data_IF_456187619073
#
_entry.id   IF_456187619073
#
_cell.length_a   1.000
_cell.length_b   1.000
_cell.length_c   1.000
_cell.angle_alpha   90.00
_cell.angle_beta   90.00
_cell.angle_gamma   90.00
#
_symmetry.space_group_name_H-M   'P 1'
#
loop_
_entity.id
_entity.type
_entity.pdbx_description
1 polymer ?
#
# COMPACT_ATOMS: atom_id res chain seq x y z
N UNK A 1 26.30 44.00 -35.26
CA UNK A 1 26.86 42.78 -35.25
C UNK A 1 25.24 42.33 -33.55
N UNK A 2 24.28 41.72 -34.33
CA UNK A 2 23.34 41.32 -33.50
C UNK A 2 23.70 39.69 -33.21
N UNK A 3 24.31 39.60 -31.94
CA UNK A 3 24.25 38.42 -31.17
C UNK A 3 23.13 37.41 -31.24
N UNK A 4 22.18 36.82 -31.44
CA UNK A 4 21.36 35.74 -32.11
C UNK A 4 21.90 35.41 -30.34
N UNK A 5 21.09 35.45 -29.26
CA UNK A 5 20.55 34.46 -28.26
C UNK A 5 20.38 33.09 -28.87
N UNK A 6 21.06 32.09 -28.05
CA UNK A 6 20.43 30.97 -28.75
C UNK A 6 19.35 30.56 -28.39
N UNK A 7 18.60 29.49 -29.22
CA UNK A 7 16.95 29.88 -28.96
C UNK A 7 17.37 28.13 -27.70
N UNK A 8 16.48 28.44 -26.82
CA UNK A 8 16.02 27.61 -25.55
C UNK A 8 15.66 26.31 -26.67
N UNK A 9 16.45 25.34 -26.58
CA UNK A 9 16.44 23.89 -27.05
C UNK A 9 14.84 23.71 -26.79
N UNK A 10 13.39 23.67 -27.34
CA UNK A 10 12.59 23.49 -27.10
C UNK A 10 12.75 21.82 -26.43
N UNK A 11 12.68 21.29 -25.02
CA UNK A 11 12.49 20.02 -24.96
C UNK A 11 11.37 18.94 -24.92
N UNK A 12 11.72 18.40 -25.42
CA UNK A 12 10.03 17.21 -25.97
C UNK A 12 9.55 16.97 -24.08
N UNK A 13 8.39 17.49 -23.85
CA UNK A 13 7.94 17.09 -22.52
C UNK A 13 7.57 15.65 -22.72
N UNK A 14 7.51 14.72 -21.34
CA UNK A 14 7.25 13.04 -21.46
C UNK A 14 6.40 13.21 -20.59
N UNK A 15 4.46 13.00 -20.52
CA UNK A 15 4.40 13.07 -19.10
C UNK A 15 4.24 11.95 -18.56
N UNK A 16 4.61 11.37 -17.33
CA UNK A 16 4.75 10.31 -16.48
C UNK A 16 3.40 10.06 -15.72
N UNK A 17 2.78 9.10 -15.91
CA UNK A 17 1.20 8.26 -15.68
C UNK A 17 1.73 6.96 -14.74
N UNK A 18 0.67 6.87 -14.01
CA UNK A 18 0.98 5.75 -13.02
C UNK A 18 -0.53 5.76 -11.66
N UNK A 19 -0.38 5.03 -11.09
CA UNK A 19 -1.05 4.98 -10.19
C UNK A 19 -0.40 5.42 -8.50
N UNK A 20 -1.02 5.32 -7.48
CA UNK A 20 -0.20 5.73 -6.64
C UNK A 20 1.28 4.46 -6.07
N UNK A 21 2.16 5.10 -6.03
CA UNK A 21 3.34 3.74 -5.30
C UNK A 21 3.85 2.89 -6.45
N UNK A 22 3.53 3.21 -7.55
CA UNK A 22 4.08 2.61 -8.72
C UNK A 22 5.85 2.79 -8.95
N UNK A 23 6.48 4.10 -8.21
CA UNK A 23 7.66 4.24 -8.45
C UNK A 23 8.05 4.98 -9.08
N UNK A 24 7.13 6.16 -10.01
CA UNK A 24 7.31 7.18 -10.88
C UNK A 24 8.52 8.19 -10.36
N UNK A 25 8.57 8.63 -9.39
CA UNK A 25 9.49 9.24 -8.90
C UNK A 25 10.73 8.64 -9.06
N UNK A 26 10.72 7.93 -8.55
CA UNK A 26 12.20 7.24 -8.68
C UNK A 26 12.54 6.60 -9.57
N UNK A 27 11.75 6.58 -10.56
CA UNK A 27 12.11 5.75 -11.92
C UNK A 27 13.01 7.43 -12.53
N UNK A 28 11.75 8.36 -12.52
CA UNK A 28 12.56 9.86 -13.05
C UNK A 28 13.90 10.09 -12.49
N UNK A 29 14.05 9.77 -11.14
CA UNK A 29 15.45 10.10 -10.42
C UNK A 29 16.17 9.49 -11.01
N UNK A 30 16.02 8.12 -11.15
CA UNK A 30 17.02 7.05 -11.70
C UNK A 30 17.52 7.27 -12.77
N UNK A 31 16.71 7.86 -14.05
CA UNK A 31 16.60 8.17 -15.30
C UNK A 31 17.23 9.68 -15.27
N UNK A 32 17.03 10.44 -14.50
CA UNK A 32 17.67 12.01 -14.66
C UNK A 32 19.05 12.34 -13.80
N UNK A 33 19.25 11.27 -12.89
CA UNK A 33 20.29 11.46 -12.28
C UNK A 33 20.19 12.32 -10.62
N UNK A 34 18.89 12.77 -10.99
CA UNK A 34 18.33 14.30 -9.92
C UNK A 34 17.44 13.33 -9.02
N UNK A 35 17.73 13.65 -7.54
CA UNK A 35 16.85 13.79 -6.32
C UNK A 35 15.80 13.51 -6.41
N UNK A 36 14.62 12.01 -5.92
CA UNK A 36 13.52 12.37 -6.12
C UNK A 36 12.87 12.99 -4.92
N UNK A 37 11.78 14.14 -5.01
CA UNK A 37 11.41 14.63 -3.87
C UNK A 37 10.39 13.97 -3.02
N UNK A 38 9.55 12.75 -3.07
CA UNK A 38 9.27 11.98 -3.07
C UNK A 38 9.59 11.67 -1.16
N UNK A 39 8.77 12.12 -0.53
CA UNK A 39 8.89 11.30 0.78
C UNK A 39 7.77 9.93 0.97
N UNK A 40 7.90 9.10 1.04
CA UNK A 40 7.54 7.80 1.59
C UNK A 40 6.28 7.62 1.94
N UNK A 41 5.16 8.69 1.74
CA UNK A 41 3.85 8.79 2.38
C UNK A 41 3.01 8.97 1.13
N UNK A 42 2.08 8.17 1.31
CA UNK A 42 0.58 7.85 0.19
C UNK A 42 0.06 9.28 -0.12
N UNK A 43 0.34 9.69 -1.14
CA UNK A 43 -0.15 11.43 -1.77
C UNK A 43 1.07 12.11 -1.91
N UNK A 44 2.15 11.68 -1.63
CA UNK A 44 3.16 12.55 -1.31
C UNK A 44 3.18 13.85 -2.66
N UNK A 45 3.01 13.39 -3.87
CA UNK A 45 3.06 14.44 -4.99
C UNK A 45 1.70 14.64 -5.03
N UNK A 46 1.67 16.13 -4.07
CA UNK A 46 0.72 17.02 -4.63
C UNK A 46 0.44 17.88 -5.85
N UNK A 47 1.41 17.97 -6.54
CA UNK A 47 2.16 18.98 -7.74
C UNK A 47 2.40 18.23 -8.72
N UNK A 48 2.30 18.49 -9.77
CA UNK A 48 3.24 18.23 -11.04
C UNK A 48 4.63 18.78 -10.75
N UNK A 49 5.66 18.09 -10.81
CA UNK A 49 7.23 18.16 -10.36
C UNK A 49 7.83 17.93 -12.14
N UNK A 50 8.52 19.18 -12.19
CA UNK A 50 9.39 18.70 -13.38
C UNK A 50 10.75 18.37 -13.30
N UNK A 51 11.49 17.63 -14.09
CA UNK A 51 12.57 17.10 -13.93
C UNK A 51 13.18 17.19 -15.09
N UNK A 52 14.40 17.86 -15.40
CA UNK A 52 14.97 18.50 -16.35
C UNK A 52 16.32 16.99 -16.90
N UNK A 53 16.54 16.35 -17.98
CA UNK A 53 17.72 16.13 -18.28
C UNK A 53 17.87 16.57 -19.34
N UNK A 54 18.85 16.20 -20.38
CA UNK A 54 19.85 16.78 -21.18
C UNK A 54 18.63 17.18 -22.16
N UNK A 55 18.05 15.84 -22.84
CA UNK A 55 17.01 15.87 -24.06
C UNK A 55 15.27 16.33 -23.81
N UNK A 56 15.58 15.84 -22.69
CA UNK A 56 13.65 15.70 -22.24
C UNK A 56 13.04 16.24 -20.95
N UNK A 57 12.14 16.89 -20.63
CA UNK A 57 11.35 16.85 -19.66
C UNK A 57 10.48 16.43 -19.02
N UNK A 58 10.51 15.51 -18.30
CA UNK A 58 9.81 14.52 -17.37
C UNK A 58 8.57 15.28 -16.60
N UNK A 59 7.72 15.21 -16.64
CA UNK A 59 6.57 15.79 -15.98
C UNK A 59 6.06 14.58 -15.06
N UNK A 60 6.32 14.56 -13.31
CA UNK A 60 6.05 13.99 -12.41
C UNK A 60 4.85 14.28 -12.25
N UNK A 61 3.49 12.88 -12.64
CA UNK A 61 2.24 13.40 -12.13
C UNK A 61 1.91 12.67 -10.76
N UNK A 62 0.79 13.39 -10.28
CA UNK A 62 0.62 12.67 -9.02
C UNK A 62 -0.19 11.28 -9.20
N UNK A 63 0.04 10.49 -8.31
CA UNK A 63 -0.87 9.44 -8.59
C UNK A 63 -2.30 8.92 -9.06
N UNK A 64 -2.62 8.28 -10.26
CA UNK A 64 -3.86 8.46 -10.13
C UNK A 64 -4.77 7.67 -9.52
N UNK A 65 -5.99 8.25 -8.98
CA UNK A 65 -6.91 6.53 -8.68
C UNK A 65 -7.84 6.71 -9.25
N UNK A 66 -8.24 5.36 -9.62
CA UNK A 66 -9.57 5.36 -10.52
C UNK A 66 -10.67 5.32 -9.71
N UNK A 67 -11.68 6.05 -10.74
CA UNK A 67 -12.68 6.92 -9.99
C UNK A 67 -12.92 7.37 -8.77
N UNK A 68 -11.98 8.47 -9.33
CA UNK A 68 -11.34 9.37 -7.52
C UNK A 68 -11.62 11.09 -8.21
N UNK A 69 -12.85 11.98 -8.24
CA UNK A 69 -13.04 13.04 -8.43
C UNK A 69 -11.60 14.00 -7.28
N UNK A 70 -10.53 13.66 -7.50
CA UNK A 70 -9.15 13.58 -6.35
C UNK A 70 -9.16 14.86 -7.22
N UNK A 71 -8.11 15.85 -6.48
CA UNK A 71 -7.70 17.35 -7.26
C UNK A 71 -6.59 16.91 -7.77
N UNK A 72 -5.99 15.54 -7.51
CA UNK A 72 -4.47 14.73 -7.93
C UNK A 72 -4.48 14.28 -9.06
N UNK A 73 -6.09 13.60 -9.31
CA UNK A 73 -5.89 12.69 -10.43
C UNK A 73 -6.79 13.67 -11.43
N UNK A 74 -7.39 14.76 -10.99
CA UNK A 74 -7.50 15.89 -11.82
C UNK A 74 -6.43 16.99 -12.61
N UNK A 75 -5.26 17.20 -11.74
CA UNK A 75 -3.78 17.27 -12.26
C UNK A 75 -3.39 16.89 -13.18
N UNK A 76 -3.62 15.18 -12.96
CA UNK A 76 -2.49 14.67 -13.59
C UNK A 76 -3.10 14.33 -15.01
N UNK A 77 -4.68 14.48 -15.76
CA UNK A 77 -4.94 14.25 -16.39
C UNK A 77 -5.28 15.50 -17.18
N UNK A 78 -4.79 16.23 -16.87
CA UNK A 78 -4.38 17.63 -17.12
C UNK A 78 -3.33 17.78 -17.97
N UNK A 79 -2.34 17.45 -17.04
CA UNK A 79 -1.16 17.43 -18.05
C UNK A 79 -1.23 16.34 -19.03
N UNK A 80 -1.81 15.06 -19.29
CA UNK A 80 -2.08 13.92 -19.81
C UNK A 80 -2.69 14.44 -21.17
N UNK A 81 -3.66 15.49 -21.11
CA UNK A 81 -4.49 15.98 -22.51
C UNK A 81 -3.34 17.01 -22.95
N UNK A 82 -2.36 17.90 -22.23
CA UNK A 82 -1.73 19.13 -22.82
C UNK A 82 -0.63 18.38 -23.53
N UNK A 83 -0.15 17.11 -23.59
CA UNK A 83 0.90 16.02 -23.96
C UNK A 83 0.77 14.95 -24.75
N UNK A 84 1.46 14.63 -25.42
CA UNK A 84 1.32 13.63 -26.56
C UNK A 84 2.12 12.64 -25.70
N UNK A 85 3.52 12.62 -25.76
CA UNK A 85 4.58 11.35 -25.47
C UNK A 85 4.31 11.25 -23.70
N UNK A 86 3.79 9.76 -23.68
CA UNK A 86 3.75 9.24 -22.29
C UNK A 86 4.50 8.29 -21.57
N UNK A 87 5.05 8.54 -20.23
CA UNK A 87 5.52 7.36 -19.94
C UNK A 87 4.69 6.50 -18.89
N UNK A 88 4.04 5.41 -19.20
CA UNK A 88 3.03 4.63 -18.44
C UNK A 88 3.50 3.74 -17.78
N UNK A 89 3.31 3.81 -16.11
CA UNK A 89 4.34 2.83 -15.29
C UNK A 89 2.94 2.16 -14.22
N UNK A 90 3.26 1.12 -14.65
CA UNK A 90 2.57 0.07 -14.00
C UNK A 90 3.32 -0.91 -13.13
N UNK A 91 2.78 -1.57 -11.75
CA UNK A 91 3.24 -2.19 -10.97
C UNK A 91 3.42 -3.71 -11.74
N UNK A 92 4.42 -4.35 -11.75
CA UNK A 92 4.26 -5.87 -11.59
C UNK A 92 3.18 -6.41 -10.82
N UNK A 93 3.13 -6.22 -9.64
CA UNK A 93 2.31 -6.78 -8.30
C UNK A 93 0.78 -6.92 -8.87
N UNK A 94 0.06 -5.52 -9.19
CA UNK A 94 -0.92 -5.08 -9.94
C UNK A 94 -1.18 -5.13 -11.34
N UNK A 95 -0.39 -5.68 -11.90
CA UNK A 95 -0.34 -4.94 -13.46
C UNK A 95 -1.92 -5.16 -14.27
N UNK A 96 -2.34 -6.17 -14.06
CA UNK A 96 -3.53 -6.87 -14.91
C UNK A 96 -4.70 -5.68 -14.41
N UNK A 97 -4.73 -5.18 -13.44
CA UNK A 97 -5.99 -4.03 -13.17
C UNK A 97 -4.92 -2.41 -13.16
N UNK A 98 -3.92 -2.32 -12.99
CA UNK A 98 -3.39 -1.04 -13.36
C UNK A 98 -3.48 -0.62 -15.06
N UNK A 99 -3.04 -1.57 -15.67
CA UNK A 99 -3.54 -1.93 -17.04
C UNK A 99 -4.57 -1.92 -17.48
N UNK A 100 -5.82 -3.00 -16.76
CA UNK A 100 -6.98 -2.24 -17.39
C UNK A 100 -7.64 -0.66 -16.89
N UNK A 101 -7.21 -0.11 -16.15
CA UNK A 101 -7.59 1.06 -15.51
C UNK A 101 -7.14 2.13 -16.24
N UNK A 102 -5.38 1.70 -16.99
CA UNK A 102 -4.36 3.06 -17.09
C UNK A 102 -4.71 3.49 -18.61
N UNK A 103 -5.07 2.19 -19.39
CA UNK A 103 -4.60 2.15 -20.69
C UNK A 103 -5.28 2.77 -21.73
N UNK A 104 -7.02 2.57 -20.87
CA UNK A 104 -8.24 3.72 -22.04
C UNK A 104 -7.39 4.98 -21.85
N UNK A 105 -6.86 5.87 -20.14
CA UNK A 105 -6.04 7.00 -20.43
C UNK A 105 -5.75 7.51 -21.23
N UNK A 106 -5.06 6.84 -21.89
CA UNK A 106 -3.92 7.01 -22.76
C UNK A 106 -3.67 6.66 -24.01
N UNK A 107 -4.95 5.99 -24.61
CA UNK A 107 -5.57 5.54 -25.96
C UNK A 107 -5.33 6.44 -26.99
N UNK A 108 -5.10 7.64 -27.12
CA UNK A 108 -4.64 8.54 -28.11
C UNK A 108 -3.31 9.02 -27.74
N UNK A 109 -2.32 8.41 -27.15
CA UNK A 109 -0.90 9.18 -27.09
C UNK A 109 -0.22 8.31 -27.48
N UNK A 110 0.75 8.20 -27.27
CA UNK A 110 2.25 7.83 -27.77
C UNK A 110 2.82 7.55 -26.34
N UNK A 111 3.80 6.53 -26.84
CA UNK A 111 4.81 6.27 -25.25
C UNK A 111 5.32 4.47 -25.09
N UNK A 112 6.03 4.74 -23.96
CA UNK A 112 5.75 3.19 -23.65
C UNK A 112 5.26 2.87 -22.25
N UNK A 113 5.46 1.62 -22.28
CA UNK A 113 4.73 1.04 -20.83
C UNK A 113 6.41 0.65 -20.22
N UNK A 114 6.28 1.33 -19.16
CA UNK A 114 7.34 0.29 -17.44
C UNK A 114 6.88 -0.03 -16.71
N UNK A 115 7.37 -1.42 -16.28
CA UNK A 115 6.59 -1.88 -15.09
C UNK A 115 7.77 -2.35 -14.18
N UNK A 116 7.60 -1.63 -13.36
CA UNK A 116 8.41 -1.78 -12.28
C UNK A 116 8.02 -2.69 -10.77
N UNK A 117 8.85 -2.78 -9.91
CA UNK A 117 8.79 -4.10 -9.30
C UNK A 117 9.14 -5.42 -9.58
N UNK A 118 9.82 -5.12 -10.75
CA UNK A 118 9.94 -6.43 -11.27
C UNK A 118 11.23 -7.43 -10.60
N UNK A 119 11.13 -7.05 -9.43
CA UNK A 119 12.51 -7.42 -8.59
C UNK A 119 11.82 -8.67 -7.76
N UNK A 120 10.32 -8.52 -7.64
CA UNK A 120 9.44 -8.98 -6.87
C UNK A 120 8.83 -10.44 -7.83
N UNK A 121 9.19 -10.14 -9.50
CA UNK A 121 8.20 -11.04 -10.42
C UNK A 121 9.84 -12.77 -10.14
N UNK A 122 9.03 -13.70 -10.11
CA UNK A 122 9.61 -14.82 -9.98
C UNK A 122 9.93 -14.73 -12.07
N UNK A 123 11.12 -14.74 -12.69
CA UNK A 123 10.90 -14.59 -13.72
C UNK A 123 11.52 -15.82 -14.32
N UNK A 124 10.33 -16.58 -14.62
CA UNK A 124 10.27 -18.09 -15.73
C UNK A 124 10.08 -17.51 -17.17
N UNK A 125 10.32 -19.07 -17.92
CA UNK A 125 9.58 -19.06 -19.33
C UNK A 125 8.47 -18.71 -19.27
N UNK A 126 7.39 -18.83 -18.53
CA UNK A 126 6.39 -18.00 -18.62
C UNK A 126 5.82 -16.85 -19.37
N UNK A 127 6.77 -15.65 -17.43
CA UNK A 127 6.70 -14.89 -17.19
C UNK A 127 7.11 -13.83 -18.74
N UNK A 128 8.44 -14.28 -19.38
CA UNK A 128 9.13 -13.94 -21.05
C UNK A 128 7.62 -14.02 -22.07
N UNK A 129 7.40 -15.27 -21.98
CA UNK A 129 6.81 -15.81 -23.01
C UNK A 129 5.82 -14.25 -22.84
N UNK A 130 4.75 -14.22 -22.07
CA UNK A 130 3.98 -12.92 -21.59
C UNK A 130 4.28 -11.57 -22.01
N UNK A 131 5.32 -11.25 -21.72
CA UNK A 131 5.67 -9.89 -22.12
C UNK A 131 6.09 -9.59 -23.52
N UNK A 132 6.53 -11.15 -24.34
CA UNK A 132 6.73 -11.28 -25.65
C UNK A 132 5.77 -11.16 -26.26
N UNK A 133 4.51 -11.57 -25.93
CA UNK A 133 3.33 -11.57 -26.52
C UNK A 133 2.58 -10.81 -26.43
N UNK A 134 2.56 -9.27 -25.18
CA UNK A 134 1.96 -8.47 -25.02
C UNK A 134 3.22 -7.57 -25.82
N UNK A 135 4.50 -7.37 -26.48
CA UNK A 135 5.69 -6.75 -27.24
C UNK A 135 4.55 -6.56 -29.11
N UNK A 136 4.41 -8.05 -29.14
CA UNK A 136 3.86 -8.53 -30.52
C UNK A 136 3.14 -7.81 -30.86
N UNK A 137 1.15 -8.08 -29.91
CA UNK A 137 -0.06 -8.10 -29.70
C UNK A 137 -0.30 -6.46 -29.86
N UNK A 138 0.46 -5.77 -29.53
CA UNK A 138 0.18 -4.07 -29.21
C UNK A 138 1.38 -3.24 -29.62
N UNK A 139 2.56 -4.03 -30.40
CA UNK A 139 3.54 -3.17 -31.25
C UNK A 139 3.85 -1.91 -29.73
N UNK A 140 4.08 -2.42 -28.70
CA UNK A 140 3.96 -0.95 -27.72
C UNK A 140 5.74 -1.57 -27.39
N UNK A 141 6.15 -0.76 -26.78
CA UNK A 141 7.84 -0.81 -26.14
C UNK A 141 7.27 -1.03 -24.62
N UNK A 142 7.17 -2.09 -24.34
CA UNK A 142 7.29 -2.64 -22.50
C UNK A 142 8.78 -3.06 -22.22
N UNK A 143 8.70 -2.53 -20.83
CA UNK A 143 10.41 -2.52 -19.99
C UNK A 143 10.15 -3.24 -18.81
N UNK A 144 10.71 -3.67 -18.62
CA UNK A 144 10.59 -4.40 -17.32
C UNK A 144 11.77 -4.27 -16.46
N UNK A 145 11.55 -3.18 -15.08
CA UNK A 145 12.73 -2.81 -14.13
C UNK A 145 12.78 -2.70 -13.39
N UNK A 146 13.74 -2.30 -11.71
CA UNK A 146 13.86 -2.51 -10.90
C UNK A 146 14.05 -1.05 -10.64
N UNK A 147 13.19 -0.16 -10.09
CA UNK A 147 13.24 1.28 -10.54
C UNK A 147 13.95 1.98 -9.10
N UNK A 148 14.90 1.21 -8.62
CA UNK A 148 15.25 1.64 -7.35
C UNK A 148 17.09 1.35 -7.88
N UNK A 149 17.58 0.28 -8.95
CA UNK A 149 18.37 -0.27 -9.70
C UNK A 149 18.61 -0.50 -11.24
N UNK A 150 18.42 0.68 -11.64
CA UNK A 150 18.25 0.89 -13.09
C UNK A 150 19.61 0.92 -14.11
N UNK A 151 19.74 -0.76 -14.68
CA UNK A 151 21.04 -0.68 -15.60
C UNK A 151 20.92 0.19 -16.81
N UNK A 152 21.92 0.79 -17.01
CA UNK A 152 22.63 1.76 -18.21
C UNK A 152 21.84 1.28 -19.20
N UNK A 153 21.86 -0.24 -19.76
CA UNK A 153 21.15 -0.55 -20.88
C UNK A 153 19.72 -0.68 -21.14
N UNK A 154 18.68 -0.92 -19.69
CA UNK A 154 17.45 -0.31 -19.55
C UNK A 154 17.18 0.97 -19.82
N UNK A 155 18.07 2.00 -18.75
CA UNK A 155 18.05 3.63 -19.28
C UNK A 155 17.72 3.84 -20.47
N UNK A 156 19.43 3.25 -21.47
CA UNK A 156 19.16 4.01 -22.99
C UNK A 156 18.50 3.40 -23.85
N UNK A 157 17.78 1.52 -23.18
CA UNK A 157 16.28 1.75 -23.75
C UNK A 157 15.48 2.36 -23.92
N UNK A 158 14.87 2.82 -22.47
CA UNK A 158 13.77 3.57 -22.07
C UNK A 158 13.95 5.25 -23.01
N UNK A 159 15.13 5.59 -22.95
CA UNK A 159 15.37 6.82 -23.66
C UNK A 159 14.69 6.90 -25.26
N UNK A 160 15.69 6.10 -25.60
CA UNK A 160 15.83 5.49 -27.04
C UNK A 160 14.27 5.55 -27.51
N UNK A 161 13.21 4.50 -26.86
CA UNK A 161 11.85 3.92 -26.80
C UNK A 161 11.19 5.28 -26.79
N UNK A 162 11.11 6.19 -26.12
CA UNK A 162 10.80 7.88 -25.99
C UNK A 162 11.25 8.68 -27.08
N UNK A 163 12.32 8.55 -27.65
CA UNK A 163 12.22 9.24 -29.03
C UNK A 163 11.42 8.80 -29.95
N UNK A 164 11.35 7.91 -30.59
CA UNK A 164 10.12 6.87 -31.38
C UNK A 164 8.98 6.46 -30.49
N UNK A 165 8.36 7.28 -30.11
CA UNK A 165 6.97 6.66 -29.11
C UNK A 165 6.44 6.11 -30.26
N UNK A 166 5.60 4.73 -30.21
CA UNK A 166 4.54 4.33 -30.76
C UNK A 166 3.68 4.49 -30.13
N UNK A 167 2.29 4.37 -30.92
CA UNK A 167 0.83 4.47 -30.39
C UNK A 167 -0.22 3.44 -29.68
N UNK A 168 -0.64 4.16 -28.49
CA UNK A 168 -0.78 3.48 -27.36
C UNK A 168 -2.45 2.88 -28.21
N UNK A 169 -2.68 1.30 -28.62
CA UNK A 169 -3.73 0.73 -29.15
C UNK A 169 -4.69 0.93 -28.76
N UNK A 170 -6.01 1.91 -29.04
CA UNK A 170 -7.13 1.89 -28.51
C UNK A 170 -8.17 0.61 -27.90
N UNK A 171 -7.78 -0.72 -28.54
CA UNK A 171 -8.93 -1.98 -28.32
C UNK A 171 -7.79 -2.91 -27.21
N UNK A 172 -6.45 -2.70 -27.27
CA UNK A 172 -5.74 -3.89 -26.77
C UNK A 172 -5.95 -4.09 -25.41
N UNK A 173 -6.65 -5.79 -24.95
CA UNK A 173 -6.74 -5.58 -24.01
C UNK A 173 -5.53 -7.09 -23.51
N UNK A 174 -4.56 -6.70 -22.77
CA UNK A 174 -3.79 -7.46 -21.87
C UNK A 174 -4.27 -8.68 -22.16
N UNK A 175 -3.97 -9.72 -22.37
CA UNK A 175 -4.20 -11.58 -21.57
C UNK A 175 -3.29 -10.94 -20.13
N UNK A 176 -4.09 -11.38 -19.17
CA UNK A 176 -3.71 -12.06 -17.97
C UNK A 176 -2.47 -11.93 -17.64
N UNK A 177 -1.41 -11.59 -16.81
CA UNK A 177 -0.14 -11.73 -16.75
C UNK A 177 -0.17 -12.87 -16.03
N UNK A 178 -0.45 -13.73 -15.39
CA UNK A 178 -0.66 -14.96 -14.68
C UNK A 178 0.65 -15.32 -13.88
N UNK A 179 1.69 -14.40 -13.53
CA UNK A 179 3.00 -14.56 -12.92
C UNK A 179 2.66 -14.77 -11.35
N UNK A 180 3.76 -15.48 -10.79
CA UNK A 180 3.86 -15.29 -9.73
C UNK A 180 4.56 -14.46 -9.32
N UNK A 181 4.55 -13.69 -7.92
CA UNK A 181 5.20 -12.38 -7.16
C UNK A 181 5.66 -13.43 -5.94
N UNK A 182 6.88 -13.48 -5.78
CA UNK A 182 7.50 -13.77 -5.25
C UNK A 182 7.71 -12.61 -3.53
N UNK A 183 7.14 -12.90 -2.59
CA UNK A 183 7.61 -12.20 -1.52
C UNK A 183 8.92 -12.13 -0.72
N UNK A 184 9.94 -11.14 -1.09
CA UNK A 184 10.84 -11.33 -0.54
C UNK A 184 11.23 -11.84 0.76
N UNK A 185 11.67 -13.36 1.07
CA UNK A 185 12.09 -13.93 2.00
C UNK A 185 12.48 -12.70 3.36
N UNK A 186 11.77 -12.92 4.16
CA UNK A 186 12.34 -12.37 5.62
C UNK A 186 12.92 -13.05 5.97
N UNK A 187 13.54 -12.75 7.90
CA UNK A 187 13.75 -13.72 8.94
C UNK A 187 12.62 -14.26 9.17
N UNK A 188 11.75 -14.27 9.14
CA UNK A 188 10.62 -15.04 9.08
C UNK A 188 10.59 -16.25 9.02
N UNK A 189 10.91 -16.41 7.14
CA UNK A 189 10.48 -17.13 6.67
C UNK A 189 11.69 -18.35 6.33
N UNK A 190 13.17 -17.72 6.24
CA UNK A 190 14.15 -17.79 6.39
C UNK A 190 14.57 -18.90 6.92
N UNK A 191 14.31 -18.95 8.75
CA UNK A 191 14.52 -19.57 9.85
C UNK A 191 13.87 -21.07 10.09
N UNK A 192 14.55 -21.92 10.35
CA UNK A 192 13.43 -23.14 10.49
C UNK A 192 12.79 -23.15 11.52
N UNK A 193 13.28 -22.30 12.75
CA UNK A 193 12.55 -21.99 13.79
C UNK A 193 11.27 -20.51 13.63
N UNK A 194 11.26 -19.92 12.18
CA UNK A 194 10.62 -18.62 12.09
C UNK A 194 9.07 -19.13 12.08
N UNK A 195 8.43 -20.29 12.22
CA UNK A 195 7.05 -20.52 12.62
C UNK A 195 7.09 -19.66 14.30
N UNK A 196 7.99 -20.62 15.08
CA UNK A 196 7.73 -20.30 16.39
C UNK A 196 7.97 -19.18 16.90
N UNK A 197 8.89 -18.05 15.76
CA UNK A 197 8.77 -16.55 15.98
C UNK A 197 7.34 -15.64 15.65
N UNK A 198 7.05 -16.12 14.54
CA UNK A 198 5.39 -15.71 14.32
C UNK A 198 4.29 -16.02 15.33
N UNK A 199 4.18 -17.66 15.78
CA UNK A 199 3.46 -17.36 16.99
C UNK A 199 3.70 -16.85 18.33
N UNK A 200 5.13 -16.11 18.47
CA UNK A 200 5.30 -15.58 19.58
C UNK A 200 4.93 -14.07 19.57
N UNK A 201 5.48 -13.74 18.31
CA UNK A 201 4.52 -12.24 17.59
C UNK A 201 3.35 -12.04 17.67
N UNK A 202 2.69 -13.21 17.45
CA UNK A 202 0.97 -13.03 17.57
C UNK A 202 0.68 -13.06 18.97
N UNK A 203 1.28 -13.85 19.77
CA UNK A 203 0.61 -13.79 21.05
C UNK A 203 1.17 -12.35 22.30
N UNK A 204 2.74 -12.20 21.59
CA UNK A 204 3.16 -10.65 21.98
C UNK A 204 1.98 -9.46 23.08
N UNK A 205 1.35 -9.08 21.64
CA UNK A 205 0.24 -8.10 21.53
C UNK A 205 -0.78 -8.54 22.65
N UNK A 206 -1.47 -9.92 22.78
CA UNK A 206 -2.37 -10.33 23.59
C UNK A 206 -1.74 -10.32 24.92
N UNK A 207 -0.60 -11.04 25.17
CA UNK A 207 0.15 -11.00 26.67
C UNK A 207 0.08 -9.24 27.02
N UNK A 208 1.21 -8.32 26.21
CA UNK A 208 0.70 -7.05 26.75
C UNK A 208 -0.19 -6.41 26.90
N UNK A 209 -1.29 -6.94 26.45
CA UNK A 209 -2.70 -5.90 25.96
C UNK A 209 -3.05 -6.47 27.69
N UNK A 210 -3.01 -7.64 27.94
CA UNK A 210 -3.69 -8.20 28.86
C UNK A 210 -2.92 -7.95 30.10
N UNK A 211 -1.73 -7.81 30.72
CA UNK A 211 -0.40 -7.58 31.63
C UNK A 211 -0.76 -5.93 31.78
N UNK A 212 -0.78 -5.03 31.03
CA UNK A 212 -1.21 -3.39 30.46
C UNK A 212 -2.15 -3.11 31.28
N UNK A 213 -3.30 -3.48 30.57
CA UNK A 213 -4.29 -3.63 31.43
C UNK A 213 -4.76 -4.01 32.81
N UNK A 214 -4.40 -5.16 33.24
CA UNK A 214 -4.54 -5.35 34.75
C UNK A 214 -3.41 -4.55 35.78
N UNK A 215 -2.39 -4.12 34.95
CA UNK A 215 -1.98 -3.04 35.51
C UNK A 215 -2.07 -2.12 35.72
N UNK A 216 -3.12 -1.54 34.89
CA UNK A 216 -4.12 -0.33 34.66
C UNK A 216 -4.92 -0.13 35.98
N UNK A 217 -5.68 -1.54 35.66
CA UNK A 217 -6.85 -1.63 36.46
C UNK A 217 -6.47 -1.88 37.77
N UNK A 218 -5.43 -2.41 38.97
CA UNK A 218 -4.91 -2.20 39.90
C UNK A 218 -5.06 -0.80 40.05
N UNK A 219 -3.84 -0.08 39.44
CA UNK A 219 -3.72 1.77 40.09
C UNK A 219 -5.28 2.44 39.78
N UNK A 220 -6.17 1.82 39.04
CA UNK A 220 -7.59 2.75 38.60
C UNK A 220 -8.56 2.77 39.57
N UNK A 221 -8.76 0.93 40.47
CA UNK A 221 -9.55 0.11 41.03
C UNK A 221 -9.78 0.91 42.39
N UNK A 222 -8.89 1.67 43.08
CA UNK A 222 -9.16 2.37 44.33
C UNK A 222 -9.36 3.88 44.18
N UNK A 223 -8.79 4.41 42.95
CA UNK A 223 -9.86 5.88 42.84
C UNK A 223 -11.44 5.75 42.53
N UNK A 224 -11.85 4.43 41.78
CA UNK A 224 -13.24 4.23 41.22
C UNK A 224 -13.81 3.98 42.54
N UNK A 225 -13.28 2.79 43.65
CA UNK A 225 -13.88 2.67 44.82
C UNK A 225 -14.36 3.52 45.51
N UNK A 226 -13.06 5.04 45.81
CA UNK A 226 -13.37 5.82 46.06
C UNK A 226 -14.45 7.06 46.48
N UNK A 227 -14.42 6.75 44.59
CA UNK A 227 -15.40 8.13 43.64
C UNK A 227 -16.93 7.62 43.73
N UNK A 228 -17.21 6.42 43.97
CA UNK A 228 -18.66 5.44 43.85
C UNK A 228 -18.86 6.11 45.29
N UNK A 229 -18.10 6.08 46.61
CA UNK A 229 -19.04 6.26 47.86
C UNK A 229 -19.80 7.47 47.56
N UNK A 230 -19.56 8.34 47.47
CA UNK A 230 -20.85 9.73 47.29
C UNK A 230 -22.15 9.61 46.65
N UNK A 231 -21.93 8.85 45.59
CA UNK A 231 -23.10 8.24 44.90
C UNK A 231 -23.88 7.09 45.52
N UNK A 232 -23.22 5.95 46.48
CA UNK A 232 -23.79 4.79 46.87
C UNK A 232 -24.49 5.51 48.48
N UNK A 233 -23.91 6.11 49.00
CA UNK A 233 -24.40 6.55 50.20
C UNK A 233 -25.75 6.63 49.96
N UNK A 234 -26.87 7.68 49.49
CA UNK A 234 -27.72 8.07 49.08
C UNK A 234 -28.86 7.09 48.40
N UNK A 235 -28.48 5.81 47.60
CA UNK A 235 -29.16 5.09 47.14
C UNK A 235 -29.21 3.90 48.24
N UNK A 236 -28.60 4.25 49.28
CA UNK A 236 -28.74 2.80 50.07
C UNK A 236 -29.54 3.12 51.29
N UNK A 237 -31.01 3.88 50.91
CA UNK A 237 -31.83 4.56 51.62
C UNK A 237 -33.37 4.21 50.50
N UNK A 238 -32.92 3.38 49.39
CA UNK A 238 -34.21 2.95 48.54
C UNK A 238 -34.51 1.81 49.01
N UNK A 239 -35.87 1.10 48.88
CA UNK A 239 -36.07 -0.76 48.69
C UNK A 239 -35.23 -1.36 48.47
N UNK A 240 -35.04 -2.15 49.26
CA UNK A 240 -34.57 -3.49 49.05
C UNK A 240 -33.92 -4.04 47.87
N UNK A 241 -35.27 -4.34 47.11
CA UNK A 241 -34.93 -4.39 45.85
C UNK A 241 -34.21 -3.59 44.34
N UNK A 242 -35.12 -2.02 44.74
CA UNK A 242 -34.14 -1.69 43.95
C UNK A 242 -32.58 -1.36 44.13
N UNK A 243 -32.18 -1.50 45.72
CA UNK A 243 -30.95 -1.45 46.33
C UNK A 243 -29.85 -2.53 45.77
N UNK A 244 -30.77 -3.26 45.73
CA UNK A 244 -29.87 -4.87 45.60
C UNK A 244 -29.35 -4.81 43.85
N UNK A 245 -29.84 -4.32 42.95
CA UNK A 245 -29.99 -4.21 41.68
C UNK A 245 -29.07 -3.01 41.14
N UNK A 246 -28.86 -1.71 42.11
CA UNK A 246 -28.38 -0.63 41.66
C UNK A 246 -26.85 -0.79 42.39
N UNK A 247 -26.94 -1.31 44.03
CA UNK A 247 -25.58 -1.25 44.54
C UNK A 247 -25.15 -2.08 45.14
N UNK A 248 -25.87 -3.18 45.28
CA UNK A 248 -25.34 -4.87 45.25
C UNK A 248 -24.44 -4.86 45.57
N UNK A 249 -23.58 -6.35 45.74
CA UNK A 249 -22.30 -6.93 45.12
C UNK A 249 -22.30 -7.04 43.76
N UNK A 250 -23.41 -6.99 42.92
CA UNK A 250 -23.28 -7.46 41.86
C UNK A 250 -23.98 -6.46 41.11
N UNK A 251 -24.46 -5.26 41.88
CA UNK A 251 -25.39 -3.76 41.51
C UNK A 251 -24.90 -3.25 40.34
N UNK A 252 -25.20 -3.01 39.04
CA UNK A 252 -25.24 -1.90 38.10
C UNK A 252 -24.21 -0.90 38.59
N UNK A 253 -24.20 -0.14 39.65
CA UNK A 253 -23.50 0.89 39.76
C UNK A 253 -21.88 0.87 40.56
N UNK A 254 -21.90 -0.66 40.74
CA UNK A 254 -20.98 -1.12 41.76
C UNK A 254 -19.97 -1.99 40.57
N UNK A 255 -20.71 -2.69 40.12
CA UNK A 255 -19.81 -3.31 38.92
C UNK A 255 -19.46 -3.06 37.65
N UNK A 256 -20.70 -2.20 37.13
CA UNK A 256 -20.27 -1.03 35.73
C UNK A 256 -18.63 -0.32 35.56
N UNK A 257 -18.45 0.52 36.71
CA UNK A 257 -17.33 0.95 36.68
C UNK A 257 -16.07 -0.27 36.78
N UNK A 258 -16.10 -1.25 37.69
CA UNK A 258 -15.09 -2.26 37.58
C UNK A 258 -15.17 -2.69 36.52
N UNK A 259 -16.13 -3.27 35.79
CA UNK A 259 -15.88 -4.02 34.49
C UNK A 259 -15.22 -3.10 32.93
N UNK A 260 -15.53 -1.62 33.40
CA UNK A 260 -15.00 -0.58 32.28
C UNK A 260 -13.75 -0.48 32.41
N UNK A 261 -13.22 -0.72 33.53
CA UNK A 261 -11.63 -0.42 34.07
C UNK A 261 -10.92 -1.18 33.57
N UNK A 262 -11.52 -3.18 34.00
CA UNK A 262 -10.94 -4.45 33.32
C UNK A 262 -10.68 -3.93 31.64
N UNK A 263 -11.95 -4.17 31.21
CA UNK A 263 -12.03 -4.27 29.55
C UNK A 263 -11.52 -3.75 28.63
N UNK A 264 -12.08 -1.95 29.19
CA UNK A 264 -11.62 -1.17 28.04
C UNK A 264 -10.53 -1.19 27.84
N UNK A 265 -9.13 -0.86 28.86
CA UNK A 265 -7.80 -0.98 28.46
C UNK A 265 -7.23 -2.06 27.69
N UNK A 266 -8.25 -3.45 28.05
CA UNK A 266 -7.42 -4.64 27.09
C UNK A 266 -7.90 -4.68 25.93
N UNK A 267 -8.83 -3.87 25.10
CA UNK A 267 -9.60 -3.67 24.19
C UNK A 267 -8.51 -2.39 23.40
N UNK A 268 -8.28 -1.28 23.92
CA UNK A 268 -7.49 -0.13 23.37
C UNK A 268 -6.28 -1.06 23.20
N UNK A 269 -5.42 -1.12 23.99
CA UNK A 269 -4.13 -1.78 23.74
C UNK A 269 -4.19 -2.60 22.75
N UNK A 270 -5.04 -3.79 23.12
CA UNK A 270 -5.00 -4.70 21.69
C UNK A 270 -5.55 -4.14 20.34
N UNK A 271 -5.93 -3.60 20.29
CA UNK A 271 -6.44 -2.40 19.14
C UNK A 271 -5.38 -1.55 18.60
N UNK A 272 -4.96 -0.94 19.45
CA UNK A 272 -3.79 -0.04 18.90
C UNK A 272 -2.31 -1.03 18.44
N UNK A 273 -2.23 -2.50 19.38
CA UNK A 273 -0.95 -3.27 18.96
C UNK A 273 -1.27 -3.80 17.24
N UNK A 274 -2.60 -4.14 17.21
CA UNK A 274 -3.18 -4.67 15.93
C UNK A 274 -3.37 -3.77 14.75
N UNK A 275 -3.24 -2.30 15.28
CA UNK A 275 -3.17 -1.48 14.39
C UNK A 275 -1.44 -0.88 13.83
N UNK A 276 -0.75 -1.55 14.66
CA UNK A 276 0.58 -0.87 14.31
C UNK A 276 1.03 -1.83 13.22
N UNK A 277 0.68 -3.35 13.89
CA UNK A 277 1.07 -4.84 13.38
C UNK A 277 0.59 -4.53 11.78
N UNK A 278 -1.06 -4.24 11.37
CA UNK A 278 -1.38 -3.77 9.91
C UNK A 278 -0.93 -2.77 9.39
N UNK A 279 -0.43 -1.68 9.73
CA UNK A 279 0.55 -0.70 9.23
C UNK A 279 2.11 -1.01 8.94
N UNK A 280 2.44 -1.90 9.77
CA UNK A 280 3.89 -2.41 9.57
C UNK A 280 4.10 -3.74 8.29
N UNK A 281 2.63 -4.01 8.23
CA UNK A 281 2.46 -5.57 7.06
C UNK A 281 3.42 -6.58 8.03
N UNK A 282 3.46 -6.16 9.33
CA UNK A 282 3.40 -7.70 10.04
C UNK A 282 2.72 -9.10 10.28
N UNK A 283 1.23 -8.53 10.08
CA UNK A 283 0.40 -9.72 10.02
C UNK A 283 0.77 -10.28 8.77
N UNK A 284 0.43 -9.70 7.61
CA UNK A 284 1.00 -10.75 6.56
C UNK A 284 1.70 -11.50 6.20
N UNK A 285 3.19 -10.95 6.68
CA UNK A 285 4.35 -12.34 7.02
C UNK A 285 4.01 -13.10 7.56
N UNK A 286 3.35 -12.99 9.07
CA UNK A 286 3.08 -13.76 9.96
C UNK A 286 1.95 -15.10 9.36
N UNK A 287 0.74 -14.12 8.43
CA UNK A 287 0.44 -15.17 8.15
C UNK A 287 0.35 -15.87 6.85
N UNK A 288 1.69 -15.78 6.17
CA UNK A 288 2.36 -16.54 4.66
C UNK A 288 3.28 -17.21 5.87
N UNK A 289 3.80 -16.96 6.87
CA UNK A 289 5.06 -17.73 7.92
C UNK A 289 3.86 -19.13 8.39
N UNK A 290 2.69 -18.87 8.53
CA UNK A 290 1.96 -20.05 9.37
C UNK A 290 1.35 -20.77 8.74
N UNK A 291 1.02 -19.97 7.22
CA UNK A 291 -0.08 -20.61 6.44
C UNK A 291 0.44 -22.16 6.58
N UNK A 292 1.80 -22.76 6.01
CA UNK A 292 1.86 -24.20 6.13
C UNK A 292 1.61 -24.97 7.13
N UNK A 293 1.62 -24.46 8.54
CA UNK A 293 1.24 -25.21 9.56
C UNK A 293 -0.37 -24.94 9.52
N UNK A 294 -1.35 -24.20 9.34
CA UNK A 294 -2.38 -23.70 8.94
C UNK A 294 -2.96 -24.83 8.07
N UNK A 295 -2.39 -25.26 7.13
CA UNK A 295 -2.82 -25.45 6.16
C UNK A 295 -3.84 -27.26 6.10
N UNK A 296 -3.05 -27.79 6.98
CA UNK A 296 -3.75 -29.22 7.92
C UNK A 296 -4.57 -29.23 8.34
N UNK A 297 -5.38 -28.34 8.92
CA UNK A 297 -6.44 -28.05 9.72
C UNK A 297 -7.52 -27.41 9.03
N UNK A 298 -7.28 -27.33 7.18
CA UNK A 298 -8.37 -26.66 6.62
C UNK A 298 -8.33 -25.10 7.11
N UNK A 299 -7.33 -24.69 7.41
CA UNK A 299 -7.25 -22.96 8.03
C UNK A 299 -6.76 -22.07 6.37
N UNK A 300 -7.40 -21.42 5.38
CA UNK A 300 -5.93 -20.74 4.94
C UNK A 300 -5.76 -19.78 5.42
N UNK A 301 -3.98 -19.44 5.50
CA UNK A 301 -3.91 -18.04 5.88
C UNK A 301 -4.71 -16.60 5.48
N UNK A 302 -5.81 -17.12 4.65
CA UNK A 302 -6.61 -15.86 3.95
C UNK A 302 -7.33 -15.72 5.41
N UNK A 303 -7.87 -16.83 5.88
CA UNK A 303 -9.03 -16.63 7.23
C UNK A 303 -8.43 -15.43 8.07
N UNK A 304 -6.89 -15.13 8.59
CA UNK A 304 -6.52 -14.13 9.17
C UNK A 304 -6.93 -12.92 9.06
N UNK A 305 -6.76 -12.53 8.00
CA UNK A 305 -7.07 -11.61 6.72
C UNK A 305 -8.43 -10.88 6.30
N UNK A 306 -9.05 -11.71 6.80
CA UNK A 306 -10.38 -11.42 6.37
C UNK A 306 -11.35 -10.35 6.78
N UNK A 307 -10.99 -9.33 7.65
CA UNK A 307 -11.41 -8.14 8.04
C UNK A 307 -11.55 -6.95 6.44
N UNK A 308 -10.84 -7.35 5.71
CA UNK A 308 -11.28 -6.26 4.33
C UNK A 308 -11.44 -7.30 3.00
N UNK A 309 -11.90 -9.07 3.39
CA UNK A 309 -11.95 -10.10 2.07
C UNK A 309 -13.54 -10.05 1.75
N UNK A 310 -14.02 -8.96 1.79
CA UNK A 310 -15.65 -8.80 1.61
C UNK A 310 -15.40 -8.18 0.13
N UNK A 311 -14.31 -7.65 -0.76
CA UNK A 311 -14.16 -6.98 -1.66
C UNK A 311 -13.24 -7.65 -2.39
N UNK A 312 -12.33 -8.47 -2.21
CA UNK A 312 -11.28 -9.47 -2.85
C UNK A 312 -11.68 -11.03 -3.40
N UNK A 313 -12.72 -11.48 -4.41
CA UNK A 313 -12.83 -12.89 -4.77
C UNK A 313 -11.90 -13.33 -5.34
N UNK A 314 -10.35 -13.12 -5.12
CA UNK A 314 -9.15 -13.78 -5.26
C UNK A 314 -8.68 -14.85 -3.72
N UNK A 315 -9.29 -15.54 -3.56
CA UNK A 315 -8.84 -16.82 -2.53
C UNK A 315 -9.05 -18.36 -3.44
#
# INVERSE_FOLDING_TARGET
MNISTPSKLERDCIVVIGKENTGKSQLIASLTGQAAHSANFRGSTVTCDTYQSETYTFIDTPGILYRSDSITTKKALRELQENDTVLLIVKATDIDRDLADLLPLVADKRGIVVITFWDKVLSTVHTQKVIREWRETSNLSIVTVDARHLTIEQKDYILASVQEPHPFPAQWIPRRAGWYIEPHPTMLEHSRVGWLLAIALLLIPAILAVWGANSFATLAEPIVQNANIPIIKPLSQLPIWLREILIGQYGLITMSPLLFIWAMPTVILYALFLGVYKASGLIERITITLNPLLRPFGLSGCLLYTSDAADDRSC
#
